data_IF_495237086598
#
_entry.id   IF_495237086598
#
_cell.length_a   1.000
_cell.length_b   1.000
_cell.length_c   1.000
_cell.angle_alpha   90.00
_cell.angle_beta   90.00
_cell.angle_gamma   90.00
#
_symmetry.space_group_name_H-M   'P 1'
#
loop_
_entity.id
_entity.type
_entity.pdbx_description
1 polymer ?
#
# COMPACT_ATOMS: atom_id res chain seq x y z
N UNK A 1 11.50 9.34 -8.89
CA UNK A 1 11.28 8.16 -9.17
C UNK A 1 10.97 7.49 -7.96
N UNK A 2 12.48 7.38 -7.72
CA UNK A 2 12.58 6.11 -6.68
C UNK A 2 12.13 6.06 -4.93
N UNK A 3 11.93 8.10 -4.70
CA UNK A 3 11.53 8.25 -3.58
C UNK A 3 10.27 8.18 -3.07
N UNK A 4 9.35 8.17 -4.79
CA UNK A 4 7.67 7.72 -4.32
C UNK A 4 7.73 6.35 -3.98
N UNK A 5 8.42 5.12 -4.31
CA UNK A 5 8.50 3.73 -3.96
C UNK A 5 8.81 3.47 -2.76
N UNK A 6 9.22 4.13 -1.81
CA UNK A 6 9.42 4.27 -0.48
C UNK A 6 8.15 3.99 0.66
N UNK A 7 7.27 5.17 -0.05
CA UNK A 7 6.01 5.51 0.29
C UNK A 7 5.19 4.30 -0.22
N UNK A 8 5.26 3.26 -0.93
CA UNK A 8 4.39 1.94 -0.94
C UNK A 8 4.63 1.11 -0.19
N UNK A 9 3.64 0.27 0.28
CA UNK A 9 3.11 -0.35 1.55
C UNK A 9 2.36 -2.08 1.04
N UNK A 10 2.92 -3.57 1.28
CA UNK A 10 2.54 -4.12 0.85
C UNK A 10 0.62 -4.56 1.50
N UNK A 11 0.16 -5.16 0.43
CA UNK A 11 -0.99 -5.90 1.30
C UNK A 11 -1.29 -6.85 1.88
N UNK A 12 -2.15 -7.34 2.78
CA UNK A 12 -2.39 -9.12 3.03
C UNK A 12 -2.23 -10.00 2.00
N UNK A 13 -2.72 -9.20 0.65
CA UNK A 13 -2.95 -10.21 -0.44
C UNK A 13 -2.23 -9.88 -1.89
N UNK A 14 -1.31 -9.00 -1.85
CA UNK A 14 -0.31 -8.73 -2.71
C UNK A 14 -1.27 -7.14 -3.48
N UNK A 15 -1.69 -6.81 -2.47
CA UNK A 15 -2.46 -5.43 -3.09
C UNK A 15 -1.22 -4.25 -2.81
N UNK A 16 -1.44 -3.16 -2.88
CA UNK A 16 -0.13 -2.08 -2.51
C UNK A 16 -1.41 -0.60 -1.97
N UNK A 17 -0.63 0.09 -1.43
CA UNK A 17 -1.20 0.85 -0.43
C UNK A 17 -0.33 1.88 -0.44
N UNK A 18 -0.83 3.37 -0.54
CA UNK A 18 0.53 4.25 -0.28
C UNK A 18 0.53 5.36 0.74
N UNK A 19 1.58 5.60 1.42
CA UNK A 19 1.40 5.40 2.69
C UNK A 19 2.36 7.33 3.10
N UNK A 20 1.72 7.93 4.05
CA UNK A 20 2.08 9.34 4.17
C UNK A 20 2.36 10.17 2.61
N UNK A 21 2.02 10.48 1.67
CA UNK A 21 1.69 11.03 0.29
C UNK A 21 0.43 11.20 -0.01
N UNK A 22 0.07 11.80 -1.08
CA UNK A 22 -1.60 11.95 -1.63
C UNK A 22 -1.36 11.48 -2.81
N UNK A 23 -2.55 9.99 -3.03
CA UNK A 23 -2.61 9.46 -4.30
C UNK A 23 -2.74 10.55 -5.51
N UNK A 24 -1.45 10.83 -6.43
CA UNK A 24 -1.35 11.20 -7.51
C UNK A 24 -1.73 10.49 -8.52
N UNK A 25 -1.70 10.67 -9.80
CA UNK A 25 -2.04 9.60 -11.25
C UNK A 25 -0.53 9.28 -11.44
N UNK A 26 0.11 9.91 -11.28
CA UNK A 26 1.66 9.07 -11.30
C UNK A 26 1.91 7.78 -10.70
N UNK A 27 2.05 8.62 -8.95
CA UNK A 27 2.17 7.63 -8.20
C UNK A 27 0.71 6.52 -8.45
N UNK A 28 -0.34 6.75 -9.04
CA UNK A 28 -1.31 5.12 -9.29
C UNK A 28 -0.68 4.73 -9.65
N UNK A 29 0.00 5.28 -11.49
CA UNK A 29 0.86 4.07 -12.49
C UNK A 29 2.10 3.66 -12.16
N UNK A 30 2.50 3.75 -11.30
CA UNK A 30 3.60 3.35 -10.55
C UNK A 30 3.01 2.18 -10.29
N UNK A 31 2.32 2.22 -9.28
CA UNK A 31 1.71 0.89 -8.33
C UNK A 31 0.46 0.36 -8.62
N UNK A 32 0.00 0.73 -9.89
CA UNK A 32 -0.94 -0.28 -10.66
C UNK A 32 -1.12 0.37 -11.70
N UNK A 33 -0.43 -0.16 -12.65
CA UNK A 33 -0.70 0.41 -13.82
C UNK A 33 -1.60 -0.02 -14.90
N UNK A 34 -2.11 1.10 -15.46
CA UNK A 34 -3.13 0.75 -15.90
C UNK A 34 -4.69 0.65 -15.44
N UNK A 35 -4.69 1.04 -14.06
CA UNK A 35 -5.99 1.27 -13.33
C UNK A 35 -6.41 2.65 -13.64
N UNK A 36 -6.01 3.10 -14.17
CA UNK A 36 -6.54 4.84 -14.87
C UNK A 36 -6.59 4.94 -16.21
N UNK A 37 -6.63 3.88 -16.77
CA UNK A 37 -7.13 3.97 -18.26
C UNK A 37 -8.17 3.16 -18.89
N UNK A 38 -8.78 4.21 -19.31
CA UNK A 38 -10.30 4.02 -19.64
C UNK A 38 -10.49 2.87 -20.86
N UNK A 39 -11.15 2.09 -20.58
CA UNK A 39 -11.67 1.08 -21.76
C UNK A 39 -11.64 1.94 -23.10
N UNK A 40 -12.36 2.84 -23.05
CA UNK A 40 -12.01 3.80 -23.92
C UNK A 40 -11.20 4.28 -24.92
N UNK A 41 -10.43 4.24 -24.17
CA UNK A 41 -8.86 5.09 -24.38
C UNK A 41 -8.22 3.15 -25.25
N UNK A 42 -8.18 2.47 -24.64
CA UNK A 42 -7.86 1.07 -24.95
C UNK A 42 -8.56 0.76 -26.69
N UNK A 43 -10.23 1.20 -26.96
CA UNK A 43 -10.98 1.06 -27.72
C UNK A 43 -10.50 2.10 -28.98
N UNK A 44 -10.43 3.55 -28.93
CA UNK A 44 -9.62 4.63 -29.77
C UNK A 44 -8.28 3.89 -30.24
N UNK A 45 -8.20 3.05 -31.50
CA UNK A 45 -6.87 2.86 -31.83
C UNK A 45 -5.98 4.19 -32.58
N UNK A 46 -4.82 4.04 -32.34
CA UNK A 46 -4.09 4.92 -33.04
C UNK A 46 -4.29 4.47 -34.69
N UNK A 47 -4.89 5.68 -35.72
CA UNK A 47 -4.57 5.55 -37.23
C UNK A 47 -3.48 5.58 -37.24
N UNK A 48 -3.18 4.69 -37.26
CA UNK A 48 -1.59 4.83 -38.22
C UNK A 48 -1.68 5.29 -39.64
N UNK A 49 -1.21 6.08 -40.33
CA UNK A 49 -1.58 7.06 -41.56
C UNK A 49 -0.09 5.99 -42.32
N UNK A 50 -0.47 5.02 -42.94
CA UNK A 50 0.45 4.24 -43.66
C UNK A 50 0.43 4.46 -45.40
N UNK A 51 1.45 4.47 -45.95
CA UNK A 51 1.45 4.89 -47.78
C UNK A 51 0.38 3.80 -48.62
N UNK A 52 0.56 2.30 -48.05
CA UNK A 52 -0.41 1.26 -49.27
C UNK A 52 -1.15 0.73 -47.67
N UNK A 53 -2.54 1.58 -48.12
CA UNK A 53 -3.58 0.94 -47.14
C UNK A 53 -4.34 -0.14 -48.01
N UNK A 54 -4.32 -0.24 -49.49
CA UNK A 54 -4.99 -1.64 -49.98
C UNK A 54 -4.48 -2.88 -49.66
N UNK A 55 -2.90 -3.07 -49.73
CA UNK A 55 -2.44 -4.21 -50.01
C UNK A 55 -2.44 -4.78 -48.29
N UNK A 56 -2.92 -4.27 -47.08
CA UNK A 56 -3.25 -4.38 -45.99
C UNK A 56 -4.49 -5.27 -45.98
N UNK A 57 -5.65 -4.53 -46.24
CA UNK A 57 -6.66 -4.67 -46.15
C UNK A 57 -7.00 -6.26 -47.21
N UNK A 58 -6.35 -6.02 -48.13
CA UNK A 58 -6.17 -7.35 -48.88
C UNK A 58 -5.50 -8.58 -48.35
N UNK A 59 -4.17 -8.46 -47.51
CA UNK A 59 -4.05 -9.30 -46.34
C UNK A 59 -4.87 -9.59 -44.97
N UNK A 60 -5.66 -8.48 -44.76
CA UNK A 60 -6.55 -9.30 -43.13
C UNK A 60 -7.59 -9.88 -44.32
N UNK A 61 -7.75 -9.56 -45.16
CA UNK A 61 -9.52 -10.13 -46.14
C UNK A 61 -9.07 -11.91 -45.43
N UNK A 62 -10.95 -11.70 -45.23
CA UNK A 62 -11.62 -13.18 -44.72
C UNK A 62 -10.69 -13.91 -43.50
N UNK A 63 -10.79 -12.81 -42.11
CA UNK A 63 -10.88 -13.48 -40.68
C UNK A 63 -12.16 -13.70 -40.54
N UNK A 64 -12.15 -14.80 -39.61
CA UNK A 64 -13.04 -14.48 -39.03
C UNK A 64 -13.18 -14.26 -37.56
N UNK A 65 -13.50 -13.15 -37.09
CA UNK A 65 -13.40 -12.80 -35.53
C UNK A 65 -14.03 -13.38 -34.73
N UNK A 66 -12.96 -13.88 -33.71
CA UNK A 66 -13.74 -14.71 -32.65
C UNK A 66 -13.20 -13.32 -31.14
N UNK A 67 -14.54 -13.18 -30.67
CA UNK A 67 -14.86 -11.98 -29.60
C UNK A 67 -14.93 -12.53 -28.36
N UNK A 68 -14.61 -12.27 -27.32
CA UNK A 68 -14.79 -12.49 -25.64
C UNK A 68 -15.32 -11.11 -24.79
N UNK A 69 -16.25 -11.91 -24.03
CA UNK A 69 -16.56 -10.35 -23.28
C UNK A 69 -15.61 -10.50 -22.17
N UNK A 70 -14.68 -8.99 -21.90
CA UNK A 70 -13.80 -8.96 -21.09
C UNK A 70 -14.72 -7.82 -19.56
N UNK A 71 -14.63 -9.08 -18.46
CA UNK A 71 -15.50 -8.10 -17.42
C UNK A 71 -14.17 -7.67 -16.23
N UNK A 72 -13.98 -6.85 -16.27
CA UNK A 72 -12.63 -6.82 -15.12
C UNK A 72 -13.73 -6.39 -13.34
N UNK A 73 -13.07 -7.20 -12.71
CA UNK A 73 -12.86 -7.23 -11.07
C UNK A 73 -12.13 -6.57 -10.40
N UNK A 74 -12.71 -5.45 -9.59
CA UNK A 74 -11.70 -4.67 -8.75
C UNK A 74 -11.74 -5.12 -7.08
N UNK A 75 -10.85 -5.53 -6.55
CA UNK A 75 -10.54 -6.04 -4.87
C UNK A 75 -9.50 -4.91 -4.56
N UNK A 76 -9.92 -4.78 -3.50
CA UNK A 76 -9.22 -3.92 -2.47
C UNK A 76 -9.22 -4.85 -1.45
N UNK A 77 -7.59 -4.67 -1.09
CA UNK A 77 -6.54 -5.35 -0.05
C UNK A 77 -6.81 -4.73 1.26
N UNK A 78 -6.30 -5.10 2.55
CA UNK A 78 -6.01 -4.54 3.61
C UNK A 78 -4.43 -4.39 3.51
N UNK A 79 -4.05 -3.50 4.10
CA UNK A 79 -2.65 -3.10 4.90
C UNK A 79 -1.85 -4.29 5.76
N UNK A 80 -1.00 -4.78 4.94
CA UNK A 80 -0.51 -5.61 6.19
C UNK A 80 -0.26 -4.96 7.78
N UNK A 81 -0.91 -6.07 8.96
CA UNK A 81 -1.03 -5.00 10.18
C UNK A 81 -0.17 -5.37 10.79
N UNK A 82 1.13 -6.29 11.35
CA UNK A 82 2.22 -6.96 11.53
C UNK A 82 3.68 -7.13 11.01
N UNK A 83 4.67 -6.75 11.95
CA UNK A 83 5.84 -6.98 11.59
C UNK A 83 6.93 -7.30 12.43
N UNK A 84 7.63 -7.54 12.27
CA UNK A 84 9.18 -8.36 12.99
C UNK A 84 9.79 -7.42 14.06
N UNK A 85 10.26 -6.93 14.73
CA UNK A 85 11.38 -5.99 15.54
C UNK A 85 13.24 -6.54 15.36
N UNK A 86 13.60 -5.74 14.87
CA UNK A 86 15.25 -5.98 14.83
C UNK A 86 16.07 -5.86 16.09
N UNK A 87 15.54 -4.34 16.69
CA UNK A 87 15.63 -3.83 18.46
C UNK A 87 15.03 -2.70 18.50
N UNK A 88 14.87 -2.49 19.64
CA UNK A 88 14.33 -1.61 20.97
C UNK A 88 15.46 -1.15 21.51
N UNK A 89 15.88 0.48 21.23
CA UNK A 89 16.98 1.11 22.28
C UNK A 89 16.13 2.08 22.90
N UNK A 90 16.26 2.20 24.42
CA UNK A 90 15.55 3.69 24.88
C UNK A 90 16.55 4.66 24.66
N UNK A 91 15.93 5.75 23.78
CA UNK A 91 16.27 7.50 23.18
C UNK A 91 16.85 7.83 24.69
N UNK A 92 17.87 9.13 24.25
CA UNK A 92 18.00 10.01 25.25
C UNK A 92 16.85 11.02 25.20
N UNK A 93 16.19 11.17 24.51
CA UNK A 93 14.72 11.97 24.33
C UNK A 93 14.00 11.42 25.68
N UNK A 94 13.08 12.50 25.57
CA UNK A 94 11.75 12.08 26.47
C UNK A 94 10.49 13.06 26.73
N UNK A 95 9.58 12.51 26.13
CA UNK A 95 8.32 13.83 25.61
C UNK A 95 7.35 13.64 27.34
N UNK A 96 7.41 14.62 27.92
CA UNK A 96 6.47 14.58 29.15
C UNK A 96 6.39 13.76 30.06
N UNK A 97 7.86 13.32 30.07
CA UNK A 97 8.06 12.31 31.40
C UNK A 97 8.74 10.81 31.30
N UNK A 98 8.33 10.36 29.81
CA UNK A 98 7.75 9.37 29.42
C UNK A 98 9.04 9.10 28.65
N UNK A 99 9.93 7.97 29.02
CA UNK A 99 11.19 7.36 27.97
C UNK A 99 10.28 6.87 26.67
N UNK A 100 11.40 7.40 25.81
CA UNK A 100 11.29 7.37 24.25
C UNK A 100 12.04 6.64 24.12
N UNK A 101 11.40 5.61 22.92
CA UNK A 101 12.68 4.33 22.56
C UNK A 101 12.57 4.22 20.76
N UNK A 102 13.57 4.20 20.55
CA UNK A 102 14.30 4.02 19.15
C UNK A 102 14.10 2.66 18.44
N UNK A 103 12.98 2.08 17.96
CA UNK A 103 12.33 1.08 17.40
C UNK A 103 12.69 0.57 15.96
N UNK A 104 13.63 -0.07 15.62
CA UNK A 104 13.79 -0.51 14.34
C UNK A 104 13.30 -1.81 14.25
N UNK A 105 12.53 -1.80 12.88
CA UNK A 105 11.27 -2.93 12.54
C UNK A 105 12.39 -3.33 10.98
N UNK A 106 11.30 -4.37 10.42
CA UNK A 106 11.80 -5.04 8.90
C UNK A 106 11.61 -4.10 8.31
N UNK A 107 10.05 -3.80 8.21
CA UNK A 107 9.71 -2.60 7.28
C UNK A 107 9.03 -1.88 7.57
N UNK A 108 9.48 -0.90 7.97
CA UNK A 108 9.38 0.69 8.59
C UNK A 108 7.71 1.03 7.62
N UNK A 109 7.61 1.04 6.62
CA UNK A 109 6.54 1.55 5.57
C UNK A 109 5.10 0.94 6.16
N UNK A 110 5.01 -0.21 7.08
CA UNK A 110 3.77 -0.56 7.62
C UNK A 110 3.36 0.37 8.41
N UNK A 111 4.21 1.25 9.49
CA UNK A 111 3.49 2.14 10.45
C UNK A 111 3.96 3.22 10.06
N UNK A 112 3.23 4.35 10.63
CA UNK A 112 2.96 5.63 10.14
C UNK A 112 2.93 6.66 11.60
N UNK A 113 2.97 7.71 11.90
CA UNK A 113 3.53 8.68 13.08
C UNK A 113 1.75 8.49 13.21
N UNK A 114 1.73 8.93 14.70
CA UNK A 114 0.43 8.87 15.46
C UNK A 114 -0.57 7.38 15.65
N UNK A 115 -0.15 6.20 15.14
CA UNK A 115 -0.17 5.04 15.22
C UNK A 115 0.07 4.35 16.55
N UNK A 116 -0.56 3.41 17.09
CA UNK A 116 -0.70 2.84 18.04
C UNK A 116 -0.33 1.47 17.86
N UNK A 117 0.73 0.41 18.18
CA UNK A 117 0.52 -1.06 18.26
C UNK A 117 0.54 -1.83 19.47
N UNK A 118 0.46 -2.79 19.39
CA UNK A 118 0.26 -4.17 20.21
C UNK A 118 1.73 -4.83 20.23
N UNK A 119 2.85 -5.18 21.49
CA UNK A 119 3.53 -5.43 21.51
C UNK A 119 2.97 -6.86 23.09
N UNK A 120 3.84 -7.89 23.18
CA UNK A 120 4.25 -8.77 24.05
C UNK A 120 3.55 -10.04 23.77
N UNK A 121 4.09 -11.29 24.90
CA UNK A 121 3.63 -12.42 24.47
C UNK A 121 2.35 -12.81 24.78
N UNK A 122 2.20 -13.95 24.09
CA UNK A 122 0.11 -14.23 24.64
C UNK A 122 -0.29 -13.94 26.18
N UNK A 123 -1.11 -12.81 26.22
CA UNK A 123 -1.86 -12.59 27.34
C UNK A 123 -1.44 -11.46 28.21
N UNK A 124 -0.50 -10.71 28.00
CA UNK A 124 0.17 -9.25 28.14
C UNK A 124 -0.24 -8.38 26.88
N UNK A 125 -1.00 -7.98 27.24
CA UNK A 125 -1.69 -6.84 25.98
C UNK A 125 -0.53 -5.48 26.40
N UNK A 126 0.73 -4.78 26.12
CA UNK A 126 1.24 -3.67 26.14
C UNK A 126 1.35 -2.93 24.82
N UNK A 127 1.33 -1.54 24.87
CA UNK A 127 0.83 -0.92 23.75
C UNK A 127 1.83 0.29 23.77
N UNK A 128 2.33 0.81 22.49
CA UNK A 128 3.81 1.16 21.81
C UNK A 128 2.67 2.65 21.22
N UNK A 129 3.40 3.52 21.28
CA UNK A 129 2.83 5.06 20.53
C UNK A 129 3.94 5.31 19.36
N UNK A 130 3.53 5.72 18.29
CA UNK A 130 4.48 6.10 17.51
C UNK A 130 4.42 7.41 17.78
N UNK A 131 5.21 7.95 17.84
CA UNK A 131 6.20 9.64 18.17
C UNK A 131 5.87 9.92 16.94
N UNK A 132 7.41 9.27 15.84
CA UNK A 132 7.55 10.00 14.47
C UNK A 132 8.61 8.91 13.90
N UNK A 133 8.65 9.14 12.44
CA UNK A 133 9.17 7.96 12.01
C UNK A 133 10.20 9.06 11.15
N UNK A 134 11.63 8.47 11.50
CA UNK A 134 12.39 9.04 10.91
C UNK A 134 12.71 8.44 9.73
N UNK A 135 13.64 9.52 8.75
CA UNK A 135 14.17 9.29 7.43
C UNK A 135 14.68 8.21 7.10
N UNK A 136 15.85 7.59 8.12
CA UNK A 136 16.12 6.27 8.16
C UNK A 136 15.61 5.01 8.33
N UNK A 137 13.82 4.95 8.96
CA UNK A 137 13.16 4.37 8.71
C UNK A 137 13.09 3.41 9.94
N UNK A 138 13.96 4.21 11.57
CA UNK A 138 14.12 4.04 12.84
C UNK A 138 12.19 4.58 13.27
N UNK A 139 11.26 4.10 13.77
CA UNK A 139 9.88 4.37 14.78
C UNK A 139 10.46 4.94 15.95
N UNK A 140 9.98 6.53 16.09
CA UNK A 140 10.25 6.60 17.54
C UNK A 140 9.34 6.45 18.14
N UNK A 141 9.23 5.74 19.26
CA UNK A 141 8.55 5.30 20.24
C UNK A 141 8.35 5.71 21.81
N UNK A 142 7.16 6.25 22.24
CA UNK A 142 6.24 6.28 23.71
C UNK A 142 5.64 5.24 24.35
N UNK A 143 6.23 4.53 25.04
CA UNK A 143 5.03 2.89 26.08
C UNK A 143 4.11 4.05 26.71
N UNK A 144 2.97 3.30 26.20
CA UNK A 144 1.64 3.87 26.51
C UNK A 144 1.38 2.77 27.95
N UNK A 145 1.63 1.57 27.37
CA UNK A 145 1.72 0.65 29.07
C UNK A 145 2.24 -0.62 28.69
N UNK A 146 2.97 -1.13 29.62
CA UNK A 146 4.43 -1.88 29.61
C UNK A 146 5.40 -1.03 29.78
N UNK A 147 6.70 -1.50 29.29
CA UNK A 147 7.83 -1.24 29.53
C UNK A 147 8.73 -1.35 27.68
N UNK A 148 8.59 -0.97 26.91
CA UNK A 148 9.35 -1.07 25.65
C UNK A 148 10.49 -1.76 25.77
N UNK A 149 11.27 -1.97 26.76
CA UNK A 149 12.56 -2.19 26.72
C UNK A 149 12.49 -3.84 26.88
N UNK A 150 11.40 -4.46 26.97
CA UNK A 150 10.86 -5.99 27.04
C UNK A 150 10.99 -6.43 25.63
N UNK A 151 11.17 -5.58 24.60
CA UNK A 151 10.90 -5.83 22.92
C UNK A 151 11.93 -6.32 22.76
N UNK A 152 12.61 -7.86 22.83
CA UNK A 152 13.83 -8.39 22.20
C UNK A 152 13.67 -8.29 20.52
N UNK A 153 14.58 -8.59 20.35
CA UNK A 153 15.02 -9.44 18.66
C UNK A 153 13.86 -10.17 18.10
N UNK A 154 13.40 -10.20 17.36
CA UNK A 154 12.58 -10.86 16.73
C UNK A 154 11.00 -11.31 17.67
N UNK A 155 10.45 -10.30 18.72
CA UNK A 155 9.09 -9.47 19.31
C UNK A 155 8.44 -9.00 18.08
N UNK A 156 7.28 -9.80 17.77
CA UNK A 156 6.09 -9.62 16.78
C UNK A 156 5.37 -8.23 17.62
N UNK A 157 5.48 -7.14 16.48
CA UNK A 157 4.41 -6.06 16.73
C UNK A 157 3.45 -6.17 16.20
N UNK A 158 1.92 -5.61 16.38
CA UNK A 158 0.70 -5.81 15.64
C UNK A 158 0.29 -4.01 15.60
N UNK A 159 0.21 -3.37 14.30
CA UNK A 159 -0.43 -1.90 14.71
C UNK A 159 -2.01 -2.18 15.12
N UNK A 160 -2.52 -1.30 15.50
CA UNK A 160 -3.67 -1.54 16.55
C UNK A 160 -4.67 -0.01 15.61
N UNK A 161 -4.24 0.74 14.86
CA UNK A 161 -4.28 1.64 14.34
C UNK A 161 -4.14 2.89 14.85
N UNK A 162 -4.66 4.23 14.30
CA UNK A 162 -4.16 5.37 14.50
C UNK A 162 -4.97 5.87 16.29
N UNK A 163 -4.53 6.39 16.45
CA UNK A 163 -4.87 7.43 17.83
C UNK A 163 -4.26 9.13 17.77
N UNK A 164 -5.72 9.67 17.64
CA UNK A 164 -5.54 10.90 17.33
C UNK A 164 -6.30 11.53 17.81
N UNK A 165 -6.63 12.83 18.25
CA UNK A 165 -7.96 13.73 19.10
C UNK A 165 -9.06 13.57 17.43
N UNK A 166 -10.34 13.98 17.77
CA UNK A 166 -11.56 13.67 16.82
C UNK A 166 -11.38 14.35 15.78
N UNK A 167 -10.38 15.75 15.44
CA UNK A 167 -10.46 16.62 14.64
C UNK A 167 -8.96 16.37 13.43
N UNK A 168 -8.33 15.48 14.29
CA UNK A 168 -6.80 14.90 13.06
C UNK A 168 -7.77 13.70 12.49
N UNK A 169 -8.12 12.66 13.03
CA UNK A 169 -9.04 11.70 12.55
C UNK A 169 -9.29 11.95 11.23
N UNK A 170 -9.71 13.08 10.67
CA UNK A 170 -10.62 13.60 9.61
C UNK A 170 -10.19 12.98 8.15
N UNK A 171 -8.52 13.46 8.11
CA UNK A 171 -7.95 12.66 7.42
C UNK A 171 -7.31 11.01 6.86
N UNK A 172 -7.22 10.38 5.90
CA UNK A 172 -6.68 9.14 5.54
C UNK A 172 -5.48 9.25 5.30
N UNK A 173 -4.98 8.52 5.99
CA UNK A 173 -3.42 7.98 6.28
C UNK A 173 -2.70 7.75 5.36
N UNK A 174 -3.16 6.72 5.15
CA UNK A 174 -2.85 6.27 3.81
C UNK A 174 -4.42 5.70 2.91
N UNK A 175 -3.76 5.31 1.13
CA UNK A 175 -4.63 5.33 0.20
C UNK A 175 -4.85 3.80 -0.42
N UNK A 176 -5.46 2.83 -0.24
CA UNK A 176 -5.53 1.40 -0.85
C UNK A 176 -5.70 2.01 -2.01
N UNK A 177 -4.81 1.14 -2.82
CA UNK A 177 -5.25 0.89 -4.44
C UNK A 177 -6.34 -0.41 -4.54
N UNK A 178 -7.16 -0.27 -5.56
CA UNK A 178 -7.86 -1.72 -6.34
C UNK A 178 -7.08 -2.54 -6.80
N UNK A 179 -6.91 -3.62 -6.53
CA UNK A 179 -6.24 -4.87 -7.40
C UNK A 179 -7.19 -4.77 -8.72
N UNK A 180 -7.02 -5.23 -10.48
CA UNK A 180 -7.51 -5.47 -11.09
C UNK A 180 -7.36 -6.61 -11.73
N UNK A 181 -8.71 -7.05 -11.73
CA UNK A 181 -8.33 -9.02 -12.37
C UNK A 181 -9.40 -8.78 -13.51
N UNK A 182 -9.00 -9.34 -14.57
CA UNK A 182 -9.81 -9.79 -15.90
C UNK A 182 -10.38 -11.14 -15.93
N UNK A 183 -11.46 -11.33 -16.56
CA UNK A 183 -12.30 -12.47 -16.71
C UNK A 183 -12.51 -12.37 -18.11
N UNK A 184 -12.76 -13.50 -18.83
CA UNK A 184 -13.11 -13.51 -20.33
C UNK A 184 -14.21 -14.43 -20.10
N UNK A 185 -15.59 -13.86 -20.83
CA UNK A 185 -16.51 -14.42 -20.61
C UNK A 185 -17.09 -14.53 -22.53
N UNK A 186 -17.65 -16.12 -22.11
CA UNK A 186 -18.11 -16.58 -23.45
C UNK A 186 -19.20 -15.69 -24.00
N UNK A 187 -19.21 -14.73 -25.16
CA UNK A 187 -20.70 -14.19 -25.54
C UNK A 187 -21.66 -14.75 -26.14
N UNK A 188 -22.76 -15.15 -25.48
CA UNK A 188 -23.34 -15.76 -25.67
C UNK A 188 -24.88 -14.69 -26.25
N UNK A 189 -24.44 -15.05 -28.14
CA UNK A 189 -25.15 -14.83 -28.80
C UNK A 189 -26.71 -15.67 -28.68
N UNK A 190 -27.86 -14.93 -29.31
CA UNK A 190 -29.06 -15.20 -29.18
C UNK A 190 -29.06 -15.74 -30.78
#
# INVERSE_FOLDING_TARGET
MENQRNHLTDGVSNGTHLSGLPLTTEIADIAAPGLLTNAIDKAVVKIRPMATPIDQISRMGHVRSVDSMDVDYYSVDTRVDSDSVLSAVESSESTDGNPLYLLTVAHPSRFEATETFAYGESGVENVGYVVEKNADGTLLCASVKGDLSDLSSGGRIIRMGRAATQLDVQSPQFSALPVKNTNYCQIFKM
#
